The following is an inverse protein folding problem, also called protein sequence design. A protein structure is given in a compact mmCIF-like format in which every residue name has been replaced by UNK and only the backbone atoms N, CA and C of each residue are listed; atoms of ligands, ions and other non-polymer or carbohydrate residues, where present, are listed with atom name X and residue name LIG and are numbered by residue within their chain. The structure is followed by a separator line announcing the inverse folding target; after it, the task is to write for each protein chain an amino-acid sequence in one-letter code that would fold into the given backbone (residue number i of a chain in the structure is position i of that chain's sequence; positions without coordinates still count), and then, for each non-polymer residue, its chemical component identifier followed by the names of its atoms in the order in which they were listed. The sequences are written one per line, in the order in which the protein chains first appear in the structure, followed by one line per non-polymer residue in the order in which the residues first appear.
data_IF_157182860323
#
_entry.id   IF_157182860323
#
_cell.length_a   1.000
_cell.length_b   1.000
_cell.length_c   1.000
_cell.angle_alpha   90.00
_cell.angle_beta   90.00
_cell.angle_gamma   90.00
#
_symmetry.space_group_name_H-M   'P 1'
#
loop_
_entity.id
_entity.type
_entity.pdbx_description
1 polymer ?
#
# COMPACT_ATOMS: atom_id res chain seq x y z
N UNK A 1 -8.40 8.74 28.32
CA UNK A 1 -7.19 7.75 27.44
C UNK A 1 -7.19 7.77 25.84
N UNK A 2 -6.11 7.72 25.80
CA UNK A 2 -5.81 7.35 24.05
C UNK A 2 -6.88 6.54 23.52
N UNK A 3 -7.44 7.12 22.13
CA UNK A 3 -8.16 6.60 21.15
C UNK A 3 -7.65 5.23 20.90
N UNK A 4 -8.42 4.14 20.55
CA UNK A 4 -7.93 3.02 19.93
C UNK A 4 -7.31 2.99 18.56
N UNK A 5 -7.00 2.36 18.14
CA UNK A 5 -6.27 2.39 16.53
C UNK A 5 -6.64 1.31 15.49
N UNK A 6 -7.40 2.02 14.47
CA UNK A 6 -7.76 1.09 13.03
C UNK A 6 -7.09 1.32 12.11
N UNK A 7 -5.96 0.10 12.07
CA UNK A 7 -5.00 0.19 11.43
C UNK A 7 -5.44 -0.12 9.79
N UNK A 8 -4.73 0.11 8.42
CA UNK A 8 -5.41 0.03 7.30
C UNK A 8 -4.16 0.26 6.34
N UNK A 9 -3.82 -0.02 5.00
CA UNK A 9 -3.62 0.02 4.02
C UNK A 9 -3.89 0.49 3.16
N UNK A 10 -3.06 1.88 2.20
CA UNK A 10 -3.19 2.65 1.13
C UNK A 10 -3.80 2.32 -0.68
N UNK A 11 -2.94 1.40 -0.63
CA UNK A 11 -3.66 0.35 -2.33
C UNK A 11 -4.59 -0.30 -1.97
N UNK A 12 -5.78 -0.41 -2.78
CA UNK A 12 -6.97 -1.25 -2.93
C UNK A 12 -7.67 -0.77 -1.55
N UNK A 13 -7.68 0.05 -1.07
CA UNK A 13 -8.66 0.65 0.08
C UNK A 13 -9.21 2.33 -0.72
N UNK A 14 -8.14 3.04 -0.08
CA UNK A 14 -8.09 4.64 -0.13
C UNK A 14 -7.68 4.79 -1.46
N UNK A 15 -6.61 4.31 -2.07
CA UNK A 15 -6.76 4.12 -3.56
C UNK A 15 -6.75 3.13 -4.16
N UNK A 16 -7.27 3.03 -5.29
CA UNK A 16 -7.68 1.62 -6.38
C UNK A 16 -6.11 1.10 -6.57
N UNK A 17 -6.02 -0.02 -6.99
CA UNK A 17 -4.79 -0.56 -7.23
C UNK A 17 -4.08 -0.22 -8.73
N UNK A 18 -4.83 -0.07 -9.64
CA UNK A 18 -4.45 0.78 -11.21
C UNK A 18 -3.15 1.43 -11.55
N UNK A 19 -3.23 3.01 -9.78
CA UNK A 19 -2.06 3.53 -9.72
C UNK A 19 -0.42 2.71 -9.95
N UNK A 20 -0.96 1.65 -8.88
CA UNK A 20 0.24 0.93 -8.96
C UNK A 20 0.82 -0.04 -10.11
N UNK A 21 -0.37 -0.42 -11.19
CA UNK A 21 -0.41 -1.64 -11.54
C UNK A 21 -0.24 -0.70 -13.19
N UNK A 22 -0.27 0.53 -13.41
CA UNK A 22 -0.05 1.04 -14.60
C UNK A 22 1.43 1.77 -14.46
N UNK A 23 2.04 2.25 -13.08
CA UNK A 23 3.31 2.74 -12.81
C UNK A 23 4.60 1.06 -13.42
N UNK A 24 4.09 0.09 -12.92
CA UNK A 24 5.11 -1.15 -13.35
C UNK A 24 5.60 -0.57 -14.57
N UNK A 25 4.40 -0.99 -16.29
CA UNK A 25 4.26 -0.95 -17.12
C UNK A 25 4.93 0.33 -17.63
N UNK A 26 4.80 1.86 -16.83
CA UNK A 26 5.46 2.87 -16.97
C UNK A 26 6.87 2.90 -16.81
N UNK A 27 7.08 2.37 -15.45
CA UNK A 27 8.66 2.02 -15.14
C UNK A 27 9.71 1.23 -15.84
N UNK A 28 9.01 0.07 -17.01
CA UNK A 28 9.66 -0.42 -17.71
C UNK A 28 9.82 0.18 -19.06
N UNK A 29 9.02 0.93 -19.68
CA UNK A 29 9.00 1.72 -20.65
C UNK A 29 10.17 2.64 -20.18
N UNK A 30 9.96 3.43 -19.54
CA UNK A 30 10.92 4.51 -19.30
C UNK A 30 12.18 3.64 -19.30
N UNK A 31 12.43 2.69 -18.52
CA UNK A 31 13.88 1.96 -18.81
C UNK A 31 14.15 1.59 -20.04
N UNK A 32 13.39 0.91 -20.85
CA UNK A 32 13.58 0.86 -22.46
C UNK A 32 14.01 1.60 -23.17
N UNK A 33 13.29 2.75 -23.12
CA UNK A 33 14.05 3.82 -23.97
C UNK A 33 15.54 4.43 -23.21
N UNK A 34 15.50 4.27 -21.69
CA UNK A 34 17.35 4.81 -21.59
C UNK A 34 17.85 3.76 -21.60
N UNK A 35 17.86 2.48 -21.89
CA UNK A 35 18.89 1.78 -22.63
C UNK A 35 19.06 1.02 -24.16
N UNK A 36 17.73 1.90 -24.92
CA UNK A 36 17.50 1.73 -25.89
C UNK A 36 17.37 0.73 -26.59
N UNK A 37 17.18 -0.46 -25.86
CA UNK A 37 16.54 -1.84 -25.84
C UNK A 37 14.76 -2.15 -25.31
N UNK A 38 13.86 -2.57 -26.22
CA UNK A 38 12.51 -2.38 -26.26
C UNK A 38 12.50 -4.24 -25.66
N UNK A 39 13.46 -4.84 -25.33
CA UNK A 39 13.19 -6.11 -25.00
C UNK A 39 13.06 -5.60 -23.43
N UNK A 40 13.06 -5.10 -22.73
CA UNK A 40 13.00 -5.01 -21.23
C UNK A 40 11.71 -4.86 -20.96
N UNK A 41 10.79 -4.25 -22.16
CA UNK A 41 9.39 -4.45 -22.01
C UNK A 41 8.58 -5.69 -21.88
N UNK A 42 9.75 -7.03 -21.67
CA UNK A 42 8.84 -8.27 -21.87
C UNK A 42 8.55 -8.16 -20.23
N UNK A 43 9.33 -7.53 -19.54
CA UNK A 43 9.41 -7.85 -17.74
C UNK A 43 7.96 -7.15 -16.96
N UNK A 44 7.30 -5.75 -18.28
CA UNK A 44 6.02 -5.36 -17.44
C UNK A 44 5.00 -5.93 -16.78
N UNK A 45 4.56 -7.30 -17.90
CA UNK A 45 3.64 -8.30 -17.35
C UNK A 45 3.78 -9.50 -17.45
N UNK A 46 4.90 -9.87 -16.16
CA UNK A 46 5.13 -10.85 -15.61
C UNK A 46 4.77 -10.81 -14.19
N UNK A 47 4.61 -12.15 -13.84
CA UNK A 47 4.77 -12.14 -12.41
C UNK A 47 6.12 -11.97 -11.22
N UNK A 48 6.67 -12.16 -12.15
CA UNK A 48 7.65 -12.39 -11.55
C UNK A 48 8.71 -10.88 -11.45
N UNK A 49 8.10 -9.62 -12.41
CA UNK A 49 8.56 -8.30 -12.70
C UNK A 49 9.87 -7.41 -11.53
N UNK A 50 9.74 -7.67 -10.40
CA UNK A 50 10.90 -7.73 -9.37
C UNK A 50 12.35 -7.96 -10.15
N UNK A 51 11.97 -9.34 -10.33
CA UNK A 51 13.72 -10.01 -10.81
C UNK A 51 13.86 -8.88 -12.10
N UNK A 52 13.05 -8.87 -12.93
CA UNK A 52 13.69 -7.57 -13.62
C UNK A 52 14.21 -6.36 -13.27
N UNK A 53 13.33 -5.61 -12.54
CA UNK A 53 13.75 -4.71 -11.76
C UNK A 53 15.54 -4.24 -11.49
N UNK A 54 15.70 -5.40 -10.80
CA UNK A 54 17.27 -5.88 -10.08
C UNK A 54 18.32 -5.60 -11.03
N UNK A 55 18.09 -6.50 -12.83
CA UNK A 55 18.45 -6.97 -13.78
C UNK A 55 18.74 -5.25 -14.43
N UNK A 56 17.78 -4.95 -14.63
CA UNK A 56 17.48 -3.79 -16.16
C UNK A 56 17.90 -2.64 -14.91
N UNK A 57 18.33 -2.44 -13.75
CA UNK A 57 18.86 -1.64 -12.90
C UNK A 57 20.33 -1.70 -12.62
N UNK A 58 21.03 -2.59 -12.68
CA UNK A 58 22.46 -2.77 -12.93
C UNK A 58 22.94 -2.63 -14.30
N UNK A 59 21.85 -2.72 -15.29
CA UNK A 59 22.22 -2.38 -16.72
C UNK A 59 21.97 -0.82 -16.72
N UNK A 60 21.46 -0.14 -16.23
CA UNK A 60 20.94 1.36 -16.47
C UNK A 60 22.50 1.87 -15.62
N UNK A 61 22.35 1.71 -14.08
CA UNK A 61 23.44 2.12 -13.05
C UNK A 61 24.40 0.95 -12.67
N UNK A 62 25.32 0.54 -13.10
CA UNK A 62 26.17 -0.17 -13.05
C UNK A 62 27.45 0.16 -12.16
N UNK A 63 27.72 1.63 -11.92
CA UNK A 63 28.76 1.57 -10.58
C UNK A 63 27.78 2.16 -9.38
N UNK A 64 26.40 1.77 -9.16
CA UNK A 64 25.89 1.95 -7.77
C UNK A 64 26.10 0.83 -7.28
N UNK A 65 26.02 0.92 -5.62
CA UNK A 65 25.69 -0.38 -5.12
C UNK A 65 24.04 -0.70 -5.27
N UNK A 66 23.19 -1.98 -4.90
CA UNK A 66 22.26 -2.02 -4.91
C UNK A 66 21.46 -1.50 -4.20
N UNK A 67 21.51 -1.02 -3.06
CA UNK A 67 20.75 -0.07 -2.38
C UNK A 67 20.44 0.97 -3.27
N UNK A 68 21.80 1.73 -2.97
CA UNK A 68 20.88 3.11 -4.39
C UNK A 68 20.22 2.65 -5.39
N UNK A 69 20.66 1.53 -6.26
CA UNK A 69 19.66 0.68 -7.11
C UNK A 69 18.49 0.91 -6.91
N UNK A 70 18.26 0.01 -5.71
CA UNK A 70 16.81 -0.14 -5.19
C UNK A 70 16.08 1.25 -5.53
N UNK A 71 16.78 2.32 -4.18
CA UNK A 71 16.36 3.54 -3.88
C UNK A 71 16.20 4.10 -5.49
N UNK A 72 16.99 3.90 -6.61
CA UNK A 72 16.44 4.90 -7.17
C UNK A 72 15.44 4.33 -8.53
N UNK A 73 15.13 2.97 -8.44
CA UNK A 73 14.47 2.18 -8.85
C UNK A 73 12.96 2.84 -8.47
N UNK A 74 12.80 2.53 -6.69
CA UNK A 74 11.46 3.15 -6.36
C UNK A 74 11.12 4.30 -6.31
N UNK A 75 12.04 5.20 -6.07
CA UNK A 75 11.95 6.59 -6.87
C UNK A 75 11.41 6.87 -8.20
N UNK A 76 11.66 6.29 -8.87
CA UNK A 76 11.17 6.13 -10.37
C UNK A 76 9.69 5.64 -10.76
N UNK A 77 9.47 4.72 -9.95
CA UNK A 77 8.00 4.03 -9.78
C UNK A 77 7.11 4.64 -9.32
N UNK A 78 7.65 5.53 -7.68
CA UNK A 78 6.12 6.15 -7.33
C UNK A 78 6.50 7.08 -7.33
N UNK A 79 7.30 7.92 -8.79
CA UNK A 79 6.79 9.20 -9.30
C UNK A 79 5.56 9.17 -10.14
N UNK A 80 5.88 7.77 -10.88
CA UNK A 80 4.91 7.31 -11.91
C UNK A 80 3.11 7.11 -11.09
N UNK A 81 3.65 6.82 -9.94
CA UNK A 81 1.94 6.61 -9.03
C UNK A 81 2.02 7.93 -9.26
N UNK A 82 2.60 8.97 -8.39
CA UNK A 82 1.93 10.28 -7.94
C UNK A 82 1.62 10.95 -9.21
N UNK A 83 2.01 10.99 -10.30
CA UNK A 83 1.42 11.17 -11.89
C UNK A 83 0.12 10.94 -11.86
N UNK A 84 0.04 9.59 -11.90
CA UNK A 84 -1.32 8.81 -12.01
C UNK A 84 -2.35 9.58 -11.57
N UNK A 85 -2.17 9.15 -9.86
CA UNK A 85 -3.11 9.90 -9.21
C UNK A 85 -3.43 11.33 -9.17
N UNK A 86 -2.54 12.21 -9.63
CA UNK A 86 -3.22 13.65 -10.04
C UNK A 86 -3.79 13.53 -11.11
N UNK A 87 -3.81 12.88 -12.09
CA UNK A 87 -4.44 12.70 -13.49
C UNK A 87 -5.77 12.58 -13.39
N UNK A 88 -5.95 11.02 -12.56
CA UNK A 88 -6.69 10.54 -12.70
C UNK A 88 -7.25 10.68 -10.91
N UNK A 89 -8.69 11.84 -10.74
CA UNK A 89 -8.86 11.74 -9.16
C UNK A 89 -10.02 10.62 -9.15
N UNK A 90 -10.27 9.51 -9.90
CA UNK A 90 -11.06 8.34 -10.03
C UNK A 90 -10.69 7.07 -9.08
N UNK A 91 -9.34 7.33 -9.06
CA UNK A 91 -8.39 6.14 -8.48
C UNK A 91 -8.69 6.43 -7.08
N UNK A 92 -9.41 7.41 -6.39
CA UNK A 92 -9.71 7.36 -5.29
C UNK A 92 -10.93 6.61 -4.95
N UNK A 93 -10.69 6.46 -3.51
CA UNK A 93 -12.35 5.65 -3.11
C UNK A 93 -12.78 6.77 -1.95
N UNK A 94 -13.23 8.03 -2.83
CA UNK A 94 -14.13 9.01 -1.51
C UNK A 94 -14.98 8.32 -0.72
N UNK A 95 -15.67 7.45 -0.91
CA UNK A 95 -16.78 6.94 -0.45
C UNK A 95 -15.99 6.51 0.97
N UNK A 96 -14.89 5.58 0.89
CA UNK A 96 -13.86 4.92 2.10
C UNK A 96 -13.26 6.29 2.80
N UNK A 97 -12.67 6.81 1.71
CA UNK A 97 -12.17 7.88 2.77
C UNK A 97 -13.05 8.91 3.23
N UNK A 98 -14.08 9.30 3.05
CA UNK A 98 -15.48 10.35 4.04
C UNK A 98 -15.73 9.09 5.08
N UNK A 99 -16.03 7.63 5.20
CA UNK A 99 -15.64 6.98 5.91
C UNK A 99 -15.07 6.84 7.41
N UNK A 100 -13.55 6.55 6.75
CA UNK A 100 -12.87 6.82 7.92
C UNK A 100 -12.68 8.42 8.55
N UNK A 101 -12.94 8.71 7.62
CA UNK A 101 -12.88 10.39 8.27
C UNK A 101 -13.81 10.55 9.21
N UNK A 102 -14.85 9.97 9.25
CA UNK A 102 -15.73 10.04 10.30
C UNK A 102 -15.59 9.02 11.53
N UNK A 103 -14.85 7.95 11.39
CA UNK A 103 -14.32 6.94 12.25
C UNK A 103 -13.11 8.10 13.34
N UNK A 104 -12.84 9.29 12.84
CA UNK A 104 -12.01 9.77 13.35
C UNK A 104 -12.15 10.31 15.08
N UNK A 105 -13.59 10.63 15.14
CA UNK A 105 -13.94 11.03 16.35
C UNK A 105 -13.81 10.30 17.12
N UNK A 106 -13.59 9.23 17.15
CA UNK A 106 -13.47 7.60 18.12
C UNK A 106 -12.24 6.84 18.19
N UNK A 107 -11.32 7.05 17.11
CA UNK A 107 -10.93 5.76 16.94
C UNK A 107 -9.76 6.83 16.47
N UNK A 108 -8.14 6.50 16.52
CA UNK A 108 -7.09 6.78 15.49
C UNK A 108 -6.86 6.06 14.23
N UNK A 109 -6.74 6.86 13.44
CA UNK A 109 -7.03 5.91 11.85
C UNK A 109 -5.52 5.82 11.73
N UNK A 110 -4.95 4.70 11.51
CA UNK A 110 -3.41 4.24 10.98
C UNK A 110 -3.03 3.77 9.46
N UNK A 111 -2.16 4.16 9.25
CA UNK A 111 -1.49 3.57 8.31
C UNK A 111 -0.58 3.08 8.15
N UNK A 112 0.02 1.73 7.71
CA UNK A 112 1.10 0.62 7.55
C UNK A 112 1.04 -0.03 6.36
N UNK A 113 2.23 0.71 5.76
CA UNK A 113 2.67 0.43 4.40
C UNK A 113 3.74 0.26 4.44
N UNK A 114 3.89 -0.46 2.56
CA UNK A 114 5.49 -1.25 2.05
C UNK A 114 5.81 -0.10 1.33
N UNK A 115 5.71 1.22 1.19
CA UNK A 115 5.65 2.56 0.70
C UNK A 115 6.68 2.87 1.26
N UNK A 116 7.83 3.51 1.19
CA UNK A 116 8.98 4.97 1.76
C UNK A 116 8.23 5.65 2.21
N UNK A 117 8.47 6.38 2.83
CA UNK A 117 8.09 7.65 3.34
C UNK A 117 8.09 8.83 2.73
N UNK A 118 9.11 9.18 2.24
CA UNK A 118 9.27 10.20 0.54
C UNK A 118 8.64 9.92 -0.08
N UNK A 119 8.12 8.89 -0.56
CA UNK A 119 7.05 8.59 -2.01
C UNK A 119 6.06 8.42 -1.38
N UNK A 120 5.59 7.97 0.00
CA UNK A 120 3.96 8.25 0.81
C UNK A 120 3.58 9.26 0.31
N UNK A 121 4.52 10.49 1.56
CA UNK A 121 4.16 11.87 1.44
C UNK A 121 3.43 12.15 -0.26
N UNK A 122 4.78 12.22 -0.70
CA UNK A 122 3.72 12.53 -2.54
C UNK A 122 3.07 12.09 -2.61
N UNK A 123 2.87 10.65 -2.75
CA UNK A 123 1.28 9.97 -2.86
C UNK A 123 0.13 10.72 -2.13
N UNK A 124 0.14 10.82 -0.52
CA UNK A 124 -0.59 11.37 0.31
C UNK A 124 -1.04 12.98 -0.52
N UNK A 125 -0.06 13.67 -0.77
CA UNK A 125 0.02 15.07 -1.17
C UNK A 125 -0.83 14.52 -2.47
N UNK A 126 -0.71 14.33 -3.46
CA UNK A 126 -1.47 14.11 -5.08
C UNK A 126 -2.76 13.34 -5.04
N UNK A 127 -3.20 12.95 -3.85
CA UNK A 127 -4.12 12.25 -3.37
C UNK A 127 -5.07 13.38 -2.76
N UNK A 128 -4.55 14.38 -2.04
CA UNK A 128 -5.25 15.62 -0.94
C UNK A 128 -5.80 14.79 0.35
N UNK A 129 -4.63 13.98 0.47
CA UNK A 129 -4.58 13.13 2.18
C UNK A 129 -3.69 13.59 3.07
N UNK A 130 -2.69 14.59 2.57
CA UNK A 130 -1.86 14.89 3.33
C UNK A 130 -1.64 14.80 5.18
N UNK A 131 -2.94 15.04 5.87
CA UNK A 131 -2.78 15.26 7.00
C UNK A 131 -4.15 13.85 7.63
N UNK A 132 -4.11 13.23 6.33
CA UNK A 132 -5.46 12.05 6.81
C UNK A 132 -5.35 11.27 7.88
N UNK A 133 -4.05 10.56 8.16
CA UNK A 133 -3.84 9.43 9.08
C UNK A 133 -3.06 10.20 9.91
N UNK A 134 -3.83 9.63 11.05
CA UNK A 134 -3.11 10.03 12.69
C UNK A 134 -1.59 9.09 13.23
N UNK A 135 -1.35 8.27 12.18
CA UNK A 135 -0.20 6.86 12.58
C UNK A 135 0.01 6.74 10.86
N UNK A 136 1.44 6.94 10.94
CA UNK A 136 1.86 5.81 9.67
C UNK A 136 3.10 5.51 9.77
N UNK A 137 3.10 4.39 9.45
CA UNK A 137 4.40 3.48 9.41
C UNK A 137 4.65 2.80 8.32
N UNK A 138 5.68 3.39 7.32
CA UNK A 138 6.70 3.01 6.34
C UNK A 138 7.40 2.40 6.40
N UNK A 139 7.99 2.05 5.21
CA UNK A 139 9.17 0.52 4.54
C UNK A 139 10.18 2.14 4.33
N UNK A 140 11.36 1.18 5.20
CA UNK A 140 12.49 2.37 4.87
C UNK A 140 12.63 1.99 3.50
N UNK A 141 13.98 3.58 3.54
CA UNK A 141 14.01 3.65 2.02
C UNK A 141 15.14 2.33 1.03
N UNK A 142 15.97 1.53 2.16
CA UNK A 142 16.77 0.41 1.18
C UNK A 142 16.04 -0.65 1.94
N UNK A 143 14.76 -0.76 2.49
CA UNK A 143 14.45 -1.84 2.93
C UNK A 143 13.52 -3.24 1.93
N UNK A 144 13.46 -4.58 1.48
CA UNK A 144 12.50 -5.07 0.96
C UNK A 144 11.58 -4.64 1.10
N UNK A 145 10.62 -4.62 -0.19
CA UNK A 145 8.78 -5.04 0.14
C UNK A 145 8.56 -5.97 1.35
N UNK A 146 8.69 -5.94 2.48
CA UNK A 146 8.57 -6.47 3.67
C UNK A 146 7.42 -6.08 4.55
N UNK A 147 6.15 -6.28 4.50
CA UNK A 147 5.43 -5.79 4.91
C UNK A 147 4.71 -6.42 7.08
N UNK A 148 5.84 -7.16 7.16
CA UNK A 148 5.94 -7.67 8.07
C UNK A 148 6.36 -7.31 9.26
N UNK A 149 8.02 -6.56 8.26
CA UNK A 149 8.57 -6.07 9.28
C UNK A 149 8.29 -4.45 9.79
N UNK A 150 7.15 -3.88 8.79
CA UNK A 150 6.54 -2.66 9.08
C UNK A 150 5.24 -2.56 9.90
N UNK A 151 4.93 -3.69 10.02
CA UNK A 151 4.07 -4.29 11.34
C UNK A 151 4.58 -4.55 12.38
N UNK A 152 5.41 -5.08 12.64
CA UNK A 152 6.10 -5.38 13.81
C UNK A 152 6.93 -4.36 14.09
N UNK A 153 7.47 -2.99 14.04
CA UNK A 153 7.34 -1.68 13.66
C UNK A 153 6.43 -0.95 14.27
N UNK A 154 5.69 -1.33 13.78
CA UNK A 154 4.36 -0.62 13.95
C UNK A 154 3.88 -1.16 15.53
N UNK A 155 3.56 -2.45 15.41
CA UNK A 155 3.09 -2.92 16.83
C UNK A 155 4.68 -2.37 18.15
N UNK A 156 5.37 -2.72 17.92
CA UNK A 156 6.44 -2.17 18.84
C UNK A 156 6.55 -0.29 19.51
N UNK A 157 6.24 0.55 18.36
CA UNK A 157 5.69 1.53 19.11
C UNK A 157 4.18 2.56 19.32
N UNK A 158 3.14 1.50 18.73
CA UNK A 158 1.91 2.05 19.01
C UNK A 158 0.99 0.90 19.61
N UNK A 159 1.50 0.07 19.63
CA UNK A 159 0.69 -1.47 20.23
C UNK A 159 -0.33 -2.10 19.11
N UNK A 160 -0.86 -2.86 19.21
CA UNK A 160 -1.95 -3.81 18.13
C UNK A 160 -2.83 -2.92 17.94
N UNK A 161 -3.06 -3.04 16.69
CA UNK A 161 -4.77 -2.12 16.23
C UNK A 161 -5.48 -3.13 16.41
N UNK A 162 -6.71 -2.42 16.98
CA UNK A 162 -8.05 -3.52 17.16
C UNK A 162 -8.58 -3.93 15.34
N UNK A 163 -8.40 -3.74 14.50
CA UNK A 163 -8.59 -4.29 13.46
C UNK A 163 -7.70 -3.23 12.38
N UNK A 164 -6.95 -4.30 11.07
CA UNK A 164 -6.27 -3.87 9.70
C UNK A 164 -7.47 -4.10 8.97
N UNK A 165 -7.61 -3.19 8.24
CA UNK A 165 -7.84 -3.19 7.03
C UNK A 165 -7.20 -3.01 6.05
N UNK A 166 -6.96 -4.56 5.04
CA UNK A 166 -6.26 -4.47 4.17
C UNK A 166 -6.70 -4.79 2.29
N UNK A 167 -5.65 -4.49 1.11
CA UNK A 167 -6.06 -4.90 0.32
C UNK A 167 -5.65 -6.44 -0.43
N UNK A 168 -4.93 -6.75 -1.22
CA UNK A 168 -4.96 -8.07 -1.97
C UNK A 168 -3.15 -8.89 -1.05
N UNK A 169 -3.03 -8.18 -0.09
CA UNK A 169 -1.44 -8.81 0.21
C UNK A 169 -1.87 -9.96 1.32
N UNK A 170 -1.69 -11.00 1.19
CA UNK A 170 -1.87 -12.11 1.65
C UNK A 170 -1.08 -12.21 2.95
N UNK A 171 0.28 -12.24 2.67
CA UNK A 171 1.37 -11.41 3.69
C UNK A 171 0.59 -10.71 5.26
N UNK A 172 0.11 -9.68 4.77
CA UNK A 172 -0.80 -8.42 5.99
C UNK A 172 -1.65 -9.65 6.72
N UNK A 173 -2.47 -10.22 6.31
CA UNK A 173 -2.97 -11.28 7.01
C UNK A 173 -2.85 -12.62 7.48
N UNK A 174 -1.80 -13.08 7.17
CA UNK A 174 -1.17 -14.22 7.93
C UNK A 174 -0.48 -13.82 8.90
N UNK A 175 0.00 -12.74 8.98
CA UNK A 175 0.47 -11.91 9.77
C UNK A 175 0.01 -11.46 11.16
N UNK A 176 -1.28 -10.81 10.86
CA UNK A 176 -2.55 -10.47 11.33
C UNK A 176 -3.32 -11.39 12.21
N UNK A 177 -3.29 -12.89 11.16
CA UNK A 177 -4.04 -13.78 12.19
C UNK A 177 -3.21 -14.27 13.34
N UNK A 178 -1.75 -14.52 12.91
CA UNK A 178 -0.44 -15.08 13.89
C UNK A 178 -0.78 -14.12 15.09
N UNK A 179 -0.83 -12.66 15.31
CA UNK A 179 -0.61 -11.69 16.22
C UNK A 179 -2.41 -11.90 16.79
N UNK A 180 -3.16 -12.17 16.57
CA UNK A 180 -4.50 -11.96 16.80
C UNK A 180 -5.00 -10.95 16.59
N UNK A 181 -4.89 -10.23 15.46
CA UNK A 181 -5.29 -8.99 14.90
C UNK A 181 -6.94 -8.96 14.46
N UNK A 182 -7.56 -8.58 14.27
CA UNK A 182 -8.62 -8.74 13.97
C UNK A 182 -8.32 -7.87 12.19
N UNK A 183 -8.55 -9.07 11.13
CA UNK A 183 -8.83 -8.21 10.32
C UNK A 183 -9.45 -8.57 8.97
N UNK A 184 -10.20 -7.81 7.92
CA UNK A 184 -10.95 -7.41 6.65
C UNK A 184 -10.23 -7.02 5.71
N UNK A 185 -10.42 -8.26 4.65
CA UNK A 185 -10.34 -7.72 3.19
C UNK A 185 -11.18 -6.97 2.72
N UNK A 186 -10.40 -5.61 2.24
CA UNK A 186 -11.23 -4.97 1.18
C UNK A 186 -11.13 -5.27 0.21
N UNK A 187 -11.99 -6.14 -0.15
CA UNK A 187 -11.63 -6.49 -1.80
C UNK A 187 -13.05 -5.71 -2.88
N UNK A 188 -13.33 -5.09 -2.89
CA UNK A 188 -13.48 -3.33 -3.50
C UNK A 188 -12.92 -3.55 -5.02
N UNK A 189 -12.36 -4.09 -5.67
CA UNK A 189 -11.96 -4.48 -6.88
C UNK A 189 -12.45 -5.83 -7.39
N UNK A 190 -12.98 -6.39 -6.79
CA UNK A 190 -13.43 -7.82 -7.30
C UNK A 190 -12.49 -8.90 -7.34
N UNK A 191 -11.34 -8.72 -6.44
CA UNK A 191 -10.18 -9.70 -6.88
C UNK A 191 -10.65 -10.77 -6.36
N UNK A 192 -9.48 -12.27 -6.19
CA UNK A 192 -9.79 -13.41 -5.89
C UNK A 192 -9.82 -13.58 -4.39
N UNK A 193 -10.79 -13.71 -3.60
CA UNK A 193 -10.68 -13.92 -1.97
C UNK A 193 -9.42 -14.92 -1.56
N UNK A 194 -8.98 -14.07 -0.37
CA UNK A 194 -7.86 -14.68 0.59
C UNK A 194 -8.54 -15.69 1.59
N UNK A 195 -8.43 -16.93 1.13
CA UNK A 195 -8.47 -17.70 2.16
C UNK A 195 -8.65 -17.53 3.98
N UNK A 196 -9.51 -17.85 4.68
CA UNK A 196 -9.66 -17.55 5.90
C UNK A 196 -9.76 -16.04 6.65
N UNK A 197 -9.75 -15.28 5.33
CA UNK A 197 -9.89 -13.25 5.57
C UNK A 197 -11.28 -13.33 5.04
N UNK A 198 -11.78 -12.66 6.03
CA UNK A 198 -13.64 -12.04 5.87
C UNK A 198 -13.34 -10.43 4.84
N UNK A 199 -14.31 -10.84 3.81
CA UNK A 199 -14.24 -9.85 2.59
C UNK A 199 -15.10 -8.92 2.60
N UNK A 200 -15.24 -8.10 2.21
CA UNK A 200 -15.71 -7.16 2.05
C UNK A 200 -15.75 -6.35 0.51
N UNK A 201 -17.32 -6.74 0.05
CA UNK A 201 -17.03 -6.08 -1.42
C UNK A 201 -17.69 -4.91 -2.08
N UNK A 202 -17.75 -4.13 -0.87
CA UNK A 202 -18.44 -2.93 -1.24
C UNK A 202 -17.89 -1.51 0.16
N UNK A 203 -18.69 -0.61 0.16
CA UNK A 203 -18.67 0.04 1.16
C UNK A 203 -19.32 -0.08 2.37
N UNK A 204 -21.13 -0.63 2.00
CA UNK A 204 -21.86 -0.89 3.38
C UNK A 204 -21.20 -2.08 3.77
N UNK A 205 -20.76 -3.16 3.25
CA UNK A 205 -20.13 -4.48 3.74
C UNK A 205 -19.29 -4.07 4.90
N UNK A 206 -18.37 -3.60 4.04
CA UNK A 206 -17.20 -3.10 4.94
C UNK A 206 -17.65 -1.75 6.37
N UNK A 207 -18.66 -1.44 6.54
CA UNK A 207 -19.09 -0.54 6.95
C UNK A 207 -19.83 -1.27 8.52
N UNK A 208 -20.08 -2.26 7.85
CA UNK A 208 -21.35 -3.78 8.76
C UNK A 208 -20.19 -4.41 9.39
N UNK A 209 -19.01 -4.76 8.84
CA UNK A 209 -18.13 -6.08 9.00
C UNK A 209 -17.59 -5.49 10.40
N UNK A 210 -16.56 -3.89 10.00
CA UNK A 210 -15.99 -2.72 10.52
C UNK A 210 -16.50 -3.03 11.97
N UNK A 211 -18.07 -1.94 11.84
CA UNK A 211 -18.67 -1.96 13.31
C UNK A 211 -19.04 -3.12 13.95
N UNK A 212 -19.24 -3.97 13.90
CA UNK A 212 -19.10 -5.39 13.80
C UNK A 212 -17.91 -5.65 15.16
N UNK A 213 -16.49 -5.83 14.92
CA UNK A 213 -15.71 -5.50 15.08
C UNK A 213 -15.15 -4.51 16.06
N UNK A 214 -15.40 -3.09 15.92
CA UNK A 214 -15.83 -1.83 16.93
C UNK A 214 -16.24 -1.89 18.29
N UNK A 215 -17.72 -2.92 17.59
CA UNK A 215 -18.64 -2.71 19.06
C UNK A 215 -18.05 -3.75 19.80
N UNK A 216 -17.31 -4.94 20.12
CA UNK A 216 -17.25 -6.08 20.77
C UNK A 216 -15.72 -5.45 21.55
N UNK A 217 -15.55 -4.60 21.41
CA UNK A 217 -13.86 -4.04 21.85
C UNK A 217 -14.37 -2.62 22.73
N UNK A 218 -15.47 -2.41 22.74
CA UNK A 218 -16.05 -1.22 23.81
C UNK A 218 -16.75 -2.05 24.86
#
# INVERSE_FOLDING_TARGET
MEKPIVAATLSGLFLKHEPWDKAHVLWYKKAAEKLNDESVNKWANRSDYFKGVDEVMKRIYPKLSDDERTIKARETFFDSVCDYVRKYPEARNNGIINYFNSLKKSYRIALITTNTKSALERILSSAGLTDFFDIIEASMPNEKDDKRAVFERFITKYGKPLVYIGGNRKDSFDYCREKGISCIFANIEKQLGIEGVESAHNLKELKQKLSRILTKTL
#
